data_IF_494602156701
#
_entry.id   IF_494602156701
#
_cell.length_a   1.000
_cell.length_b   1.000
_cell.length_c   1.000
_cell.angle_alpha   90.00
_cell.angle_beta   90.00
_cell.angle_gamma   90.00
#
_symmetry.space_group_name_H-M   'P 1'
#
loop_
_entity.id
_entity.type
_entity.pdbx_description
1 polymer ?
#
# COMPACT_ATOMS: atom_id res chain seq x y z
N UNK A 1 1.62 15.96 10.43
CA UNK A 1 2.70 13.86 10.11
C UNK A 1 4.03 14.24 9.22
N UNK A 2 4.51 13.28 9.03
CA UNK A 2 6.11 13.24 8.94
C UNK A 2 6.11 11.75 7.87
N UNK A 3 6.45 11.72 6.57
CA UNK A 3 6.68 10.90 5.64
C UNK A 3 8.41 9.93 5.91
N UNK A 4 8.40 8.86 6.45
CA UNK A 4 9.75 8.13 6.20
C UNK A 4 9.70 7.20 5.25
N UNK A 5 9.02 6.64 4.85
CA UNK A 5 9.14 5.64 3.82
C UNK A 5 7.82 5.96 3.03
N UNK A 6 8.00 5.95 1.57
CA UNK A 6 7.55 5.79 0.75
C UNK A 6 7.16 4.62 -0.30
N UNK A 7 5.55 4.28 -0.82
CA UNK A 7 5.89 3.34 -1.69
C UNK A 7 6.22 3.61 -2.43
N UNK A 8 7.12 2.81 -3.07
CA UNK A 8 7.49 2.94 -4.60
C UNK A 8 7.42 2.26 -6.01
N UNK A 9 7.24 2.45 -7.49
CA UNK A 9 7.02 1.29 -7.94
C UNK A 9 7.50 0.42 -8.59
N UNK A 10 7.43 -0.42 -8.81
CA UNK A 10 7.70 -2.10 -8.73
C UNK A 10 7.36 -3.05 -9.39
N UNK A 11 7.46 -4.34 -9.94
CA UNK A 11 7.08 -5.04 -11.19
C UNK A 11 7.67 -6.23 -9.95
N UNK A 12 6.73 -7.29 -10.39
CA UNK A 12 6.84 -9.03 -9.87
C UNK A 12 6.37 -9.70 -10.42
N UNK A 13 6.67 -11.29 -10.55
CA UNK A 13 6.48 -12.43 -11.77
C UNK A 13 5.06 -12.53 -11.24
N UNK A 14 4.23 -12.97 -12.11
CA UNK A 14 3.06 -14.35 -11.32
C UNK A 14 3.01 -15.34 -10.79
N UNK A 15 2.47 -15.07 -9.41
CA UNK A 15 2.52 -16.13 -8.46
C UNK A 15 3.34 -16.02 -7.29
N UNK A 16 4.22 -14.77 -7.59
CA UNK A 16 5.51 -14.39 -6.62
C UNK A 16 4.22 -13.40 -5.10
N UNK A 17 4.78 -13.17 -4.13
CA UNK A 17 4.07 -12.41 -3.86
C UNK A 17 4.61 -10.70 -3.61
N UNK A 18 3.42 -9.78 -3.30
CA UNK A 18 4.02 -8.42 -3.25
C UNK A 18 3.92 -7.58 -1.78
N UNK A 19 4.62 -6.51 -1.36
CA UNK A 19 4.48 -6.26 -0.64
C UNK A 19 4.80 -4.79 -0.82
N UNK A 20 3.98 -4.09 -0.92
CA UNK A 20 3.82 -2.55 -0.73
C UNK A 20 4.10 -1.93 0.62
N UNK A 21 4.52 -0.67 0.63
CA UNK A 21 5.09 -0.29 2.25
C UNK A 21 5.02 1.43 1.98
N UNK A 22 4.40 1.99 3.46
CA UNK A 22 4.66 3.54 3.54
C UNK A 22 5.10 3.10 5.13
N UNK A 23 5.78 4.63 5.60
CA UNK A 23 6.34 4.63 6.78
C UNK A 23 6.00 5.89 7.63
N UNK A 24 4.60 6.25 8.18
CA UNK A 24 4.67 7.70 8.34
C UNK A 24 4.37 7.82 10.12
N UNK A 25 5.28 8.61 10.51
CA UNK A 25 4.89 9.36 12.16
C UNK A 25 4.00 10.51 12.38
N UNK A 26 2.96 10.90 13.28
CA UNK A 26 2.10 11.66 13.65
C UNK A 26 1.96 11.53 15.09
N UNK A 27 1.02 12.88 14.97
CA UNK A 27 0.92 12.97 16.17
C UNK A 27 -0.45 13.72 16.42
N UNK A 28 -1.78 13.49 16.32
CA UNK A 28 -2.28 12.42 16.79
C UNK A 28 -1.75 11.11 15.45
N UNK A 29 -2.08 10.06 16.27
CA UNK A 29 -1.65 8.79 15.12
C UNK A 29 -2.57 8.83 13.65
N UNK A 30 -1.34 8.85 12.52
CA UNK A 30 -2.25 9.28 10.83
C UNK A 30 -2.70 7.76 11.15
N UNK A 31 -4.19 7.42 10.38
CA UNK A 31 -4.43 6.61 9.72
C UNK A 31 -4.06 6.32 8.27
N UNK A 32 -4.26 5.26 7.51
CA UNK A 32 -3.54 4.82 6.58
C UNK A 32 -4.59 4.20 6.20
N UNK A 33 -4.96 4.24 4.44
CA UNK A 33 -6.30 3.39 3.86
C UNK A 33 -5.14 3.31 2.49
N UNK A 34 -5.43 1.75 1.54
CA UNK A 34 -5.22 1.48 0.45
C UNK A 34 -6.08 2.01 -0.35
N UNK A 35 -5.74 2.38 -1.27
CA UNK A 35 -6.71 2.23 -2.73
C UNK A 35 -6.22 1.74 -3.77
N UNK A 36 -6.68 0.52 -4.83
CA UNK A 36 -5.97 0.54 -6.00
C UNK A 36 -6.95 0.98 -7.16
N UNK A 37 -6.81 1.52 -8.15
CA UNK A 37 -6.79 2.50 -9.22
C UNK A 37 -8.55 3.09 -8.68
N UNK A 38 -7.98 4.03 -7.54
CA UNK A 38 -8.67 4.83 -7.13
C UNK A 38 -10.23 4.35 -6.04
N UNK A 39 -10.16 2.26 -6.18
CA UNK A 39 -10.92 1.87 -5.00
C UNK A 39 -10.12 1.21 -4.19
N UNK A 40 -11.09 1.60 -2.90
CA UNK A 40 -10.78 0.87 -1.83
C UNK A 40 -10.19 -0.76 -2.11
N UNK A 41 -8.98 -0.84 -1.00
CA UNK A 41 -8.73 -2.37 -1.36
C UNK A 41 -9.37 -2.98 0.01
N UNK A 42 -9.84 -4.23 -0.76
CA UNK A 42 -10.68 -5.11 0.63
C UNK A 42 -9.41 -6.16 0.91
N UNK A 43 -9.47 -5.92 2.46
CA UNK A 43 -8.82 -6.94 2.78
C UNK A 43 -9.20 -8.17 2.89
N UNK A 44 -9.39 -9.36 1.95
CA UNK A 44 -9.44 -10.78 2.00
C UNK A 44 -9.10 -11.53 0.74
N UNK A 45 -8.59 -13.05 1.24
CA UNK A 45 -8.14 -13.64 0.24
C UNK A 45 -6.72 -13.49 0.56
N UNK A 46 -6.28 -13.15 -1.08
CA UNK A 46 -5.16 -12.78 -1.47
C UNK A 46 -4.51 -11.64 -0.79
N UNK A 47 -5.21 -10.52 -0.56
CA UNK A 47 -5.09 -9.22 -0.10
C UNK A 47 -4.92 -8.68 1.54
N UNK A 48 -3.83 -8.66 2.01
CA UNK A 48 -3.87 -8.87 3.78
C UNK A 48 -3.18 -7.33 3.65
N UNK A 49 -3.54 -6.29 4.96
CA UNK A 49 -3.03 -4.70 5.51
C UNK A 49 -2.50 -5.19 6.66
N UNK A 50 -1.55 -4.69 7.13
CA UNK A 50 -1.13 -4.76 8.58
C UNK A 50 -0.14 -3.50 8.68
N UNK A 51 -0.33 -3.10 10.12
CA UNK A 51 0.02 -1.90 10.73
C UNK A 51 0.54 -1.94 11.78
N UNK A 52 1.80 -1.47 11.86
CA UNK A 52 2.76 -1.63 12.87
C UNK A 52 2.38 -0.37 13.95
N UNK A 53 3.27 -0.52 15.08
CA UNK A 53 2.99 0.42 16.15
C UNK A 53 4.16 1.82 15.71
N UNK A 54 5.47 1.22 15.20
CA UNK A 54 5.85 2.24 14.66
C UNK A 54 5.96 3.11 13.32
N UNK A 55 4.35 3.07 12.83
CA UNK A 55 3.77 3.72 11.75
C UNK A 55 4.12 3.15 10.79
N UNK A 56 4.61 1.86 10.70
CA UNK A 56 4.46 1.22 9.40
C UNK A 56 3.26 0.36 8.69
N UNK A 57 2.64 0.61 7.58
CA UNK A 57 1.56 -0.38 7.14
C UNK A 57 2.15 -0.84 6.10
N UNK A 58 2.10 -1.81 5.65
CA UNK A 58 2.44 -2.54 4.93
C UNK A 58 1.02 -3.53 4.15
N UNK A 59 0.79 -3.29 2.89
CA UNK A 59 -0.02 -4.19 2.32
C UNK A 59 0.66 -5.26 1.36
N UNK A 60 -0.39 -6.40 1.25
CA UNK A 60 0.24 -7.72 1.00
C UNK A 60 -0.61 -8.43 -0.39
N UNK A 61 0.10 -8.44 -1.39
CA UNK A 61 -0.94 -9.31 -2.21
C UNK A 61 -0.03 -10.80 -2.13
N UNK A 62 -0.28 -12.03 -1.66
CA UNK A 62 0.06 -13.11 -2.03
C UNK A 62 -0.29 -13.87 -3.30
N UNK A 63 0.70 -14.68 -4.21
CA UNK A 63 0.42 -15.09 -5.57
C UNK A 63 0.08 -14.14 -6.22
N UNK A 64 0.72 -13.25 -6.79
CA UNK A 64 0.21 -11.73 -7.66
C UNK A 64 -0.28 -12.28 -9.17
N UNK A 65 -1.25 -11.89 -9.35
CA UNK A 65 -2.13 -12.36 -10.62
C UNK A 65 -1.95 -11.06 -11.47
N UNK A 66 -1.64 -11.27 -12.92
CA UNK A 66 -2.12 -10.08 -13.65
C UNK A 66 -3.08 -8.83 -13.66
N UNK A 67 -4.23 -9.58 -13.47
CA UNK A 67 -5.40 -8.58 -12.60
C UNK A 67 -5.20 -7.82 -11.66
N UNK A 68 -3.71 -7.99 -10.50
CA UNK A 68 -3.52 -6.54 -9.93
C UNK A 68 -2.41 -6.23 -9.95
N UNK A 69 -2.01 -5.63 -10.93
CA UNK A 69 -1.23 -4.81 -11.82
C UNK A 69 -2.38 -3.52 -11.63
N UNK A 70 -1.94 -2.35 -11.37
CA UNK A 70 -2.14 -1.47 -11.46
C UNK A 70 -1.56 -0.11 -10.30
N UNK A 71 -2.28 1.10 -10.63
CA UNK A 71 -1.73 2.04 -9.48
C UNK A 71 -2.23 2.13 -8.07
N UNK A 72 -1.45 1.70 -6.68
CA UNK A 72 -1.89 1.54 -5.29
C UNK A 72 -1.40 2.78 -5.11
N UNK A 73 -2.38 3.32 -4.24
CA UNK A 73 -2.22 5.08 -3.41
C UNK A 73 -2.30 4.56 -2.02
N UNK A 74 -2.07 5.24 -1.08
CA UNK A 74 -1.72 4.98 0.14
C UNK A 74 -2.59 6.57 0.73
N UNK A 75 -4.03 6.78 1.29
CA UNK A 75 -4.26 8.01 1.82
C UNK A 75 -3.76 7.90 3.28
N UNK A 76 -3.04 8.99 3.57
CA UNK A 76 -2.80 8.96 4.83
C UNK A 76 -3.82 10.04 5.53
N UNK A 77 -4.20 10.14 6.59
CA UNK A 77 -4.61 11.03 7.43
C UNK A 77 -4.90 11.30 8.74
N UNK A 78 -4.72 12.70 9.46
CA UNK A 78 -4.73 13.14 10.68
C UNK A 78 -5.64 14.26 10.82
N UNK A 79 -5.92 14.78 12.31
CA UNK A 79 -6.63 16.06 12.73
C UNK A 79 -5.83 17.11 11.94
N UNK A 80 -4.80 17.28 11.47
CA UNK A 80 -4.11 18.43 11.02
C UNK A 80 -3.66 18.49 9.19
N UNK A 81 -4.15 17.23 8.94
CA UNK A 81 -4.40 17.33 7.09
C UNK A 81 -4.39 15.96 6.40
N UNK A 82 -4.36 15.81 5.45
CA UNK A 82 -3.97 14.68 4.53
C UNK A 82 -3.01 14.65 3.50
N UNK A 83 -2.26 13.42 3.59
CA UNK A 83 -1.19 13.33 2.20
C UNK A 83 -1.52 11.74 1.77
N UNK A 84 -1.30 11.97 0.51
CA UNK A 84 -1.50 10.62 -0.66
C UNK A 84 -0.43 10.32 -1.34
N UNK A 85 -0.16 8.84 -1.18
CA UNK A 85 1.14 8.70 -1.96
C UNK A 85 1.17 7.42 -3.17
N UNK A 86 1.37 7.59 -4.34
CA UNK A 86 0.60 6.83 -5.25
C UNK A 86 2.02 5.92 -5.83
N UNK A 87 2.26 4.60 -5.92
CA UNK A 87 3.21 3.23 -6.63
C UNK A 87 2.32 2.61 -7.65
N UNK A 88 2.95 1.98 -8.95
CA UNK A 88 2.72 1.32 -9.83
C UNK A 88 2.98 -0.15 -9.67
N UNK A 89 1.77 -1.09 -9.70
CA UNK A 89 2.71 -2.44 -9.87
C UNK A 89 2.24 -3.19 -11.10
N UNK A 90 3.39 -3.38 -11.85
CA UNK A 90 3.41 -4.31 -12.77
C UNK A 90 3.94 -5.66 -12.29
N UNK A 91 2.64 -6.77 -13.24
CA UNK A 91 2.60 -8.12 -13.03
C UNK A 91 3.12 -8.77 -14.13
N UNK A 92 4.66 -9.33 -14.92
CA UNK A 92 4.84 -9.98 -15.76
C UNK A 92 4.44 -11.39 -15.64
N UNK A 93 4.59 -11.61 -16.78
CA UNK A 93 4.49 -13.38 -17.13
C UNK A 93 5.69 -13.95 -16.79
N UNK A 94 5.31 -15.41 -16.65
CA UNK A 94 6.70 -16.37 -16.31
C UNK A 94 7.05 -16.71 -17.47
#
# INVERSE_FOLDING_TARGET
MILKVAPCDQWVFEGQDVIISVKVRGQPKPMVSWLKDRAPVRTAGRFAVRETEDGTSEMRISSAQRCDAGVYACKIINEYGTKQMDCRLEVKGK
#
